data_IF_055826869271
#
_entry.id   IF_055826869271
#
_cell.length_a   1.000
_cell.length_b   1.000
_cell.length_c   1.000
_cell.angle_alpha   90.00
_cell.angle_beta   90.00
_cell.angle_gamma   90.00
#
_symmetry.space_group_name_H-M   'P 1'
#
loop_
_entity.id
_entity.type
_entity.pdbx_description
1 polymer ?
#
# COMPACT_ATOMS: atom_id res chain seq x y z
N UNK A 1 17.72 -12.68 -26.76
CA UNK A 1 17.38 -12.06 -25.95
C UNK A 1 17.04 -12.28 -24.70
N UNK A 2 15.71 -12.76 -24.68
CA UNK A 2 15.44 -13.74 -23.68
C UNK A 2 15.30 -14.52 -23.06
N UNK A 3 16.60 -15.68 -23.45
CA UNK A 3 17.42 -16.35 -22.71
C UNK A 3 18.11 -16.00 -21.71
N UNK A 4 18.94 -15.06 -22.12
CA UNK A 4 19.65 -14.22 -21.74
C UNK A 4 19.67 -13.28 -20.49
N UNK A 5 18.38 -12.83 -20.97
CA UNK A 5 17.50 -11.86 -19.37
C UNK A 5 17.13 -13.00 -18.26
N UNK A 6 16.38 -14.10 -18.66
CA UNK A 6 15.97 -14.87 -17.89
C UNK A 6 17.23 -15.45 -17.17
N UNK A 7 18.38 -15.86 -17.39
CA UNK A 7 19.32 -16.58 -17.00
C UNK A 7 20.12 -15.65 -15.85
N UNK A 8 20.18 -14.15 -15.72
CA UNK A 8 20.44 -13.27 -15.14
C UNK A 8 19.86 -13.21 -13.63
N UNK A 9 20.34 -13.38 -12.81
CA UNK A 9 19.91 -13.80 -11.35
C UNK A 9 20.86 -13.16 -10.40
N UNK A 10 20.44 -12.60 -9.07
CA UNK A 10 21.15 -11.71 -8.26
C UNK A 10 20.39 -13.02 -6.59
N UNK A 11 21.66 -12.93 -6.24
CA UNK A 11 21.46 -13.47 -4.41
C UNK A 11 21.65 -12.67 -3.75
N UNK A 12 20.31 -12.75 -2.82
CA UNK A 12 20.08 -11.90 -1.96
C UNK A 12 20.30 -12.68 -0.51
N UNK A 13 21.38 -11.98 0.11
CA UNK A 13 21.52 -12.50 1.06
C UNK A 13 23.08 -13.42 1.59
N UNK A 14 23.66 -13.34 2.94
CA UNK A 14 24.72 -13.43 3.21
C UNK A 14 24.61 -14.25 4.80
N UNK A 15 23.61 -13.92 5.23
CA UNK A 15 23.48 -14.90 6.31
C UNK A 15 22.79 -16.30 6.38
N UNK A 16 23.38 -17.36 7.05
CA UNK A 16 23.64 -18.84 7.13
C UNK A 16 21.89 -19.32 7.08
N UNK A 17 21.39 -19.15 6.45
CA UNK A 17 20.50 -19.90 6.24
C UNK A 17 20.88 -20.79 4.89
N UNK A 18 20.36 -22.61 4.86
CA UNK A 18 20.41 -23.76 4.52
C UNK A 18 20.43 -24.06 2.82
N UNK A 19 19.20 -22.97 2.54
CA UNK A 19 18.55 -22.84 1.57
C UNK A 19 18.75 -22.05 0.23
N UNK A 20 19.87 -22.25 -0.69
CA UNK A 20 20.16 -21.21 -1.96
C UNK A 20 19.39 -20.64 -3.02
N UNK A 21 18.41 -21.73 -3.16
CA UNK A 21 16.64 -21.51 -4.11
C UNK A 21 16.26 -20.52 -3.39
N UNK A 22 15.83 -20.72 -2.26
CA UNK A 22 14.93 -19.45 -2.33
C UNK A 22 15.52 -17.86 -2.11
N UNK A 23 16.84 -17.50 -2.26
CA UNK A 23 17.37 -17.24 -2.41
C UNK A 23 18.03 -15.81 -3.75
N UNK A 24 17.15 -16.59 -5.09
CA UNK A 24 17.79 -16.87 -6.36
C UNK A 24 16.76 -15.71 -6.19
N UNK A 25 16.74 -14.42 -6.85
CA UNK A 25 15.52 -13.89 -7.29
C UNK A 25 15.87 -13.16 -8.86
N UNK A 26 15.60 -13.73 -9.49
CA UNK A 26 15.66 -12.58 -11.27
C UNK A 26 14.96 -11.08 -11.14
N UNK A 27 16.12 -10.06 -10.64
CA UNK A 27 16.01 -8.76 -10.76
C UNK A 27 16.11 -8.27 -12.12
N UNK A 28 16.02 -8.87 -13.30
CA UNK A 28 16.13 -8.19 -14.76
C UNK A 28 14.50 -7.43 -15.01
N UNK A 29 14.40 -6.77 -15.21
CA UNK A 29 13.50 -5.57 -15.44
C UNK A 29 13.07 -5.66 -17.11
N UNK A 30 14.32 -5.45 -17.86
CA UNK A 30 14.13 -6.09 -19.38
C UNK A 30 15.36 -6.19 -20.06
N UNK A 31 15.07 -6.49 -21.50
CA UNK A 31 16.46 -6.41 -21.64
C UNK A 31 16.73 -5.51 -23.53
N UNK A 32 17.61 -4.79 -23.47
CA UNK A 32 17.74 -3.82 -24.36
C UNK A 32 19.00 -3.65 -25.29
N UNK A 33 18.86 -3.59 -26.72
CA UNK A 33 19.95 -3.95 -27.19
C UNK A 33 20.16 -2.11 -27.66
N UNK A 34 21.63 -1.61 -28.00
CA UNK A 34 21.57 -0.59 -28.46
C UNK A 34 22.75 -0.74 -29.87
N UNK A 35 22.09 -0.18 -30.70
CA UNK A 35 23.19 -0.15 -31.85
C UNK A 35 23.08 0.71 -32.46
N UNK A 36 23.79 0.72 -33.89
CA UNK A 36 24.30 1.98 -34.29
C UNK A 36 23.60 2.21 -35.69
N UNK A 37 22.42 3.28 -35.30
CA UNK A 37 21.04 3.66 -36.57
C UNK A 37 21.09 4.79 -36.25
N UNK A 38 20.60 6.35 -37.22
CA UNK A 38 20.78 7.96 -37.04
C UNK A 38 19.10 8.07 -37.39
N UNK A 39 18.38 7.39 -37.64
CA UNK A 39 17.05 7.67 -37.94
C UNK A 39 16.18 7.47 -37.10
N UNK A 40 16.11 8.28 -35.51
CA UNK A 40 14.95 7.95 -34.82
C UNK A 40 13.43 7.95 -35.11
N UNK A 41 12.99 8.54 -35.42
CA UNK A 41 11.71 9.22 -35.94
C UNK A 41 11.42 7.78 -36.71
N UNK A 42 11.98 7.20 -37.60
CA UNK A 42 11.41 6.41 -38.79
C UNK A 42 11.66 5.19 -37.53
N UNK A 43 12.71 4.87 -36.98
CA UNK A 43 12.46 3.49 -36.30
C UNK A 43 11.54 3.60 -34.57
N UNK A 44 10.88 4.23 -34.69
CA UNK A 44 9.89 4.20 -33.39
C UNK A 44 8.39 3.05 -34.74
N UNK A 45 8.46 3.00 -35.53
CA UNK A 45 7.39 2.50 -36.07
C UNK A 45 7.89 0.58 -36.42
N UNK A 46 9.58 0.68 -35.79
CA UNK A 46 9.86 -0.63 -35.88
C UNK A 46 9.22 -1.66 -34.74
N UNK A 47 9.27 -2.93 -35.18
CA UNK A 47 8.65 -4.24 -34.43
C UNK A 47 9.37 -3.93 -32.90
N UNK A 48 11.20 -3.86 -33.03
CA UNK A 48 11.62 -4.04 -31.84
C UNK A 48 11.97 -2.41 -30.92
N UNK A 49 10.99 -1.51 -31.25
CA UNK A 49 10.88 -0.60 -30.95
C UNK A 49 9.54 -0.51 -29.71
N UNK A 50 8.35 -1.22 -31.02
CA UNK A 50 7.24 -1.29 -29.84
C UNK A 50 7.44 -2.63 -29.06
N UNK A 51 7.98 -3.78 -29.41
CA UNK A 51 7.97 -4.51 -28.43
C UNK A 51 8.86 -4.34 -26.90
N UNK A 52 9.13 -3.34 -26.95
CA UNK A 52 9.80 -2.49 -25.55
C UNK A 52 8.26 -2.40 -24.56
N UNK A 53 7.57 -2.05 -25.11
CA UNK A 53 6.04 -1.51 -24.29
C UNK A 53 5.37 -3.01 -24.20
N UNK A 54 5.67 -3.92 -25.19
CA UNK A 54 4.62 -5.03 -25.07
C UNK A 54 5.44 -6.39 -23.89
N UNK A 55 6.59 -6.14 -24.37
CA UNK A 55 7.17 -7.13 -23.61
C UNK A 55 8.99 -6.81 -22.88
N UNK A 56 9.11 -5.57 -22.56
CA UNK A 56 10.03 -5.20 -21.59
C UNK A 56 11.35 -5.57 -23.17
N UNK A 57 11.55 -5.83 -23.42
CA UNK A 57 12.63 -6.39 -24.39
C UNK A 57 12.08 -6.31 -25.86
N UNK A 58 13.22 -5.14 -26.55
CA UNK A 58 13.67 -4.25 -27.53
C UNK A 58 15.27 -3.75 -28.18
N UNK A 59 15.03 -2.82 -28.68
CA UNK A 59 16.67 -2.08 -29.16
C UNK A 59 16.24 -0.81 -29.26
N UNK A 60 17.17 -0.13 -29.04
CA UNK A 60 17.27 1.48 -29.53
C UNK A 60 18.49 1.74 -30.45
N UNK A 61 18.27 2.51 -31.10
CA UNK A 61 18.98 3.16 -31.97
C UNK A 61 20.08 3.99 -30.74
N UNK A 62 21.28 3.90 -30.85
CA UNK A 62 22.24 4.74 -29.85
C UNK A 62 23.68 5.02 -30.72
N UNK A 63 23.60 6.54 -31.26
CA UNK A 63 25.12 6.95 -31.71
C UNK A 63 25.19 8.32 -30.40
N UNK A 64 26.20 8.88 -31.08
CA UNK A 64 26.45 10.60 -30.09
C UNK A 64 25.70 11.37 -30.78
N UNK A 65 24.94 11.02 -31.72
CA UNK A 65 24.14 12.01 -32.46
C UNK A 65 22.63 11.51 -32.37
N UNK A 66 22.57 10.69 -31.46
CA UNK A 66 21.05 9.51 -31.68
C UNK A 66 21.01 9.09 -30.08
N UNK A 67 20.70 9.62 -29.44
CA UNK A 67 20.44 9.18 -27.93
C UNK A 67 19.16 9.72 -27.72
N UNK A 68 17.85 10.29 -28.34
CA UNK A 68 17.03 11.21 -27.74
C UNK A 68 16.10 9.99 -27.25
N UNK A 69 15.76 8.68 -27.85
CA UNK A 69 15.18 7.81 -27.78
C UNK A 69 15.49 7.04 -26.51
N UNK A 70 16.89 6.75 -25.89
CA UNK A 70 17.49 6.02 -24.79
C UNK A 70 17.19 7.32 -23.78
N UNK A 71 17.54 8.34 -24.46
CA UNK A 71 16.94 9.34 -22.85
C UNK A 71 15.82 9.40 -22.46
N UNK A 72 15.02 9.35 -23.47
CA UNK A 72 13.23 9.33 -23.09
C UNK A 72 12.79 7.94 -22.00
N UNK A 73 13.35 7.02 -22.30
CA UNK A 73 13.25 5.94 -21.87
C UNK A 73 13.81 5.72 -20.49
N UNK A 74 15.08 6.15 -20.38
CA UNK A 74 16.01 6.12 -19.25
C UNK A 74 14.80 7.44 -18.11
N UNK A 75 14.91 8.12 -18.74
CA UNK A 75 13.69 9.88 -17.82
C UNK A 75 12.29 9.30 -17.70
N UNK A 76 12.11 8.07 -18.27
CA UNK A 76 10.55 7.40 -17.99
C UNK A 76 11.58 6.71 -16.51
N UNK A 77 11.48 5.34 -16.93
CA UNK A 77 12.20 4.55 -15.68
C UNK A 77 12.70 4.65 -14.47
N UNK A 78 13.29 6.34 -14.30
CA UNK A 78 13.70 7.38 -13.12
C UNK A 78 12.67 7.83 -12.68
N UNK A 79 11.24 7.96 -13.61
CA UNK A 79 9.99 8.48 -13.22
C UNK A 79 9.45 7.67 -12.83
N UNK A 80 9.50 6.50 -12.88
CA UNK A 80 8.12 5.65 -12.92
C UNK A 80 8.50 4.98 -11.34
N UNK A 81 7.41 4.52 -10.39
CA UNK A 81 7.45 3.90 -9.42
C UNK A 81 7.75 2.42 -9.57
N UNK A 82 8.79 1.66 -8.43
CA UNK A 82 8.97 0.71 -8.54
C UNK A 82 7.78 -0.44 -8.36
N UNK A 83 6.34 -0.25 -8.54
CA UNK A 83 5.10 -0.62 -8.94
C UNK A 83 4.88 -1.02 -10.11
N UNK A 84 4.68 0.12 -10.68
CA UNK A 84 4.68 0.02 -12.48
C UNK A 84 6.19 -0.02 -13.04
N UNK A 85 7.16 -0.44 -12.64
CA UNK A 85 8.07 -1.17 -12.88
C UNK A 85 7.91 -2.81 -13.02
N UNK A 86 7.50 -2.86 -11.74
CA UNK A 86 7.13 -4.46 -11.51
C UNK A 86 6.35 -5.13 -12.33
N UNK A 87 5.24 -4.17 -12.51
CA UNK A 87 4.00 -4.56 -13.87
C UNK A 87 4.33 -4.81 -15.08
N UNK A 88 5.40 -3.91 -15.48
CA UNK A 88 6.05 -4.18 -17.06
C UNK A 88 6.67 -5.08 -16.83
N UNK A 89 7.70 -5.72 -16.49
CA UNK A 89 8.82 -7.10 -15.80
C UNK A 89 7.50 -7.95 -16.85
N UNK A 90 7.69 -8.52 -17.78
CA UNK A 90 6.85 -9.90 -18.24
C UNK A 90 7.18 -10.83 -16.67
N UNK A 91 5.63 -11.01 -16.61
CA UNK A 91 5.56 -12.26 -15.59
C UNK A 91 5.95 -13.55 -15.90
N UNK A 92 7.04 -14.39 -15.18
CA UNK A 92 7.49 -15.72 -15.60
C UNK A 92 6.47 -16.30 -14.32
N UNK A 93 5.73 -17.04 -15.21
CA UNK A 93 4.65 -18.13 -14.73
C UNK A 93 5.30 -18.20 -13.43
N UNK A 94 4.84 -18.12 -12.03
CA UNK A 94 4.72 -18.05 -10.71
C UNK A 94 5.39 -17.13 -10.55
N UNK A 95 5.50 -16.03 -10.33
CA UNK A 95 5.73 -14.13 -9.57
C UNK A 95 4.92 -14.36 -8.39
N UNK A 96 5.08 -14.41 -7.61
CA UNK A 96 4.62 -13.81 -6.14
C UNK A 96 4.26 -11.90 -6.76
N UNK A 97 3.31 -11.54 -7.17
CA UNK A 97 2.95 -9.89 -6.78
C UNK A 97 3.92 -9.55 -5.75
N UNK A 98 4.15 -8.19 -6.37
CA UNK A 98 5.00 -7.08 -5.40
C UNK A 98 4.05 -7.06 -4.35
N UNK A 99 2.79 -7.23 -4.37
CA UNK A 99 1.67 -6.72 -3.40
C UNK A 99 1.40 -8.27 -2.78
N UNK A 100 0.91 -8.94 -2.44
CA UNK A 100 0.03 -10.36 -2.16
C UNK A 100 -1.59 -9.62 -1.64
N UNK A 101 -2.31 -10.34 -2.92
CA UNK A 101 -3.67 -10.05 -2.04
C UNK A 101 -4.15 -10.24 -0.92
N UNK A 102 -3.36 -11.56 -0.24
CA UNK A 102 -3.63 -12.06 0.89
C UNK A 102 -3.26 -10.94 2.03
N UNK A 103 -2.31 -9.72 1.86
CA UNK A 103 -2.13 -9.09 2.70
C UNK A 103 -2.98 -7.95 2.57
N UNK A 104 -4.12 -7.92 1.90
CA UNK A 104 -5.67 -7.11 2.12
C UNK A 104 -6.47 -8.01 2.67
N UNK A 105 -6.55 -9.09 2.12
CA UNK A 105 -7.78 -10.07 2.48
C UNK A 105 -8.11 -10.39 3.88
N UNK A 106 -6.99 -10.69 4.46
CA UNK A 106 -6.81 -10.92 5.92
C UNK A 106 -6.56 -10.25 6.88
N UNK A 107 -7.76 -9.80 7.44
CA UNK A 107 -7.97 -8.86 8.67
C UNK A 107 -7.78 -9.19 9.50
N UNK A 108 -6.66 -9.52 9.83
CA UNK A 108 -6.35 -10.13 11.03
C UNK A 108 -5.90 -8.95 12.32
N UNK A 109 -6.24 -8.27 12.23
CA UNK A 109 -6.05 -6.99 13.63
C UNK A 109 -7.85 -6.48 13.42
N UNK A 110 -7.76 -6.88 14.96
CA UNK A 110 -8.66 -5.84 15.74
C UNK A 110 -8.50 -4.69 15.88
N UNK A 111 -9.48 -3.65 15.06
CA UNK A 111 -9.38 -1.89 15.83
C UNK A 111 -10.52 -2.19 16.50
N UNK A 112 -10.10 -2.00 18.00
CA UNK A 112 -10.11 -1.81 19.21
C UNK A 112 -10.78 -0.33 19.28
N UNK A 113 -11.77 0.33 19.93
CA UNK A 113 -11.89 1.60 20.25
C UNK A 113 -11.86 1.87 21.47
N UNK A 114 -11.27 2.96 22.10
CA UNK A 114 -11.03 3.35 23.03
C UNK A 114 -12.14 4.85 23.79
N UNK A 115 -12.35 4.49 24.98
CA UNK A 115 -13.25 5.23 25.23
C UNK A 115 -13.20 6.08 26.54
N UNK A 116 -11.85 5.83 27.01
CA UNK A 116 -11.43 6.57 28.00
C UNK A 116 -9.94 6.43 28.61
N UNK A 117 -9.56 7.52 29.10
CA UNK A 117 -8.16 7.51 29.40
C UNK A 117 -8.06 6.20 29.74
N UNK A 118 -9.08 6.52 31.66
CA UNK A 118 -8.54 5.11 32.61
C UNK A 118 -8.62 3.82 31.64
N UNK A 119 -9.51 3.15 30.48
CA UNK A 119 -9.68 2.14 29.90
C UNK A 119 -8.19 2.12 28.90
N UNK A 120 -7.82 3.18 28.04
CA UNK A 120 -6.43 3.34 27.79
C UNK A 120 -5.47 2.88 29.02
N UNK A 121 -5.02 3.66 29.82
CA UNK A 121 -4.33 3.17 30.61
C UNK A 121 -4.15 1.83 31.14
N UNK A 122 -5.57 1.18 31.90
CA UNK A 122 -5.44 -0.16 32.04
C UNK A 122 -5.26 -0.95 30.92
N UNK A 123 -5.48 -0.74 29.60
CA UNK A 123 -5.30 -1.95 29.01
C UNK A 123 -3.62 -1.87 28.63
N UNK A 124 -3.19 -0.60 28.69
CA UNK A 124 -1.47 -0.38 28.29
C UNK A 124 -0.79 -1.17 29.18
N UNK A 125 -0.81 -0.82 30.56
CA UNK A 125 -0.67 -1.50 31.63
C UNK A 125 -0.36 -2.78 31.81
N UNK A 126 -1.94 -3.66 31.94
CA UNK A 126 -2.44 -4.73 32.05
C UNK A 126 -1.88 -5.92 30.86
N UNK A 127 -1.72 -5.03 29.47
CA UNK A 127 -1.58 -5.93 28.29
C UNK A 127 -2.77 -6.60 28.13
N UNK A 128 -4.11 -6.00 27.72
CA UNK A 128 -4.99 -6.78 27.59
C UNK A 128 -6.27 -5.70 26.73
N UNK A 129 -6.96 -6.11 25.98
CA UNK A 129 -8.20 -5.75 25.17
C UNK A 129 -9.81 -5.91 25.56
N UNK A 130 -10.45 -5.05 25.53
CA UNK A 130 -11.94 -5.88 26.21
C UNK A 130 -12.74 -5.58 25.29
N UNK A 131 -13.81 -6.31 24.90
CA UNK A 131 -14.68 -5.84 24.22
C UNK A 131 -15.86 -6.51 24.26
N UNK A 132 -17.10 -6.11 23.97
CA UNK A 132 -18.58 -6.92 23.98
C UNK A 132 -18.42 -7.58 23.03
N UNK A 133 -18.79 -8.71 23.40
CA UNK A 133 -19.28 -10.52 22.12
C UNK A 133 -20.38 -9.68 21.25
N UNK A 134 -21.62 -9.17 21.41
CA UNK A 134 -22.48 -8.72 20.41
C UNK A 134 -21.58 -7.79 19.49
N UNK A 135 -20.55 -7.48 19.76
CA UNK A 135 -20.59 -5.86 19.13
C UNK A 135 -19.26 -6.37 17.93
N UNK A 136 -18.22 -7.13 18.07
CA UNK A 136 -17.82 -8.20 16.60
C UNK A 136 -17.73 -9.54 17.10
N UNK A 137 -17.35 -9.70 15.63
CA UNK A 137 -17.39 -11.33 14.85
C UNK A 137 -15.84 -11.87 15.16
N UNK A 138 -15.73 -12.42 16.70
CA UNK A 138 -13.70 -12.40 16.05
C UNK A 138 -13.79 -14.03 15.09
N UNK A 139 -15.02 -14.91 14.98
CA UNK A 139 -15.17 -16.09 14.54
C UNK A 139 -14.44 -16.04 12.62
N UNK A 140 -15.23 -14.94 12.22
CA UNK A 140 -15.24 -14.72 11.00
C UNK A 140 -13.91 -14.21 10.63
N UNK A 141 -12.60 -13.50 11.33
CA UNK A 141 -11.47 -13.41 11.35
C UNK A 141 -10.69 -13.78 11.96
N UNK A 142 -9.40 -14.59 11.81
CA UNK A 142 -8.65 -15.10 12.11
C UNK A 142 -7.49 -14.30 13.12
N UNK A 143 -8.22 -13.66 14.40
CA UNK A 143 -7.36 -11.92 15.03
C UNK A 143 -6.01 -12.53 15.51
N UNK A 144 -4.94 -12.49 15.19
CA UNK A 144 -3.76 -12.40 15.66
C UNK A 144 -3.21 -10.81 16.01
N UNK A 145 -3.71 -9.72 16.33
CA UNK A 145 -3.02 -8.54 16.68
C UNK A 145 -4.38 -7.39 17.07
N UNK A 146 -4.32 -6.83 17.79
CA UNK A 146 -5.36 -5.69 18.38
C UNK A 146 -4.53 -4.49 18.54
N UNK A 147 -5.14 -3.88 17.61
CA UNK A 147 -4.87 -2.47 17.59
C UNK A 147 -5.19 -1.21 18.52
N UNK A 148 -5.25 -0.12 19.32
CA UNK A 148 -5.71 1.11 19.90
C UNK A 148 -6.40 2.22 19.13
N UNK A 149 -7.78 2.33 18.85
CA UNK A 149 -8.24 3.43 18.29
C UNK A 149 -8.14 4.38 19.44
N UNK A 150 -7.57 5.73 19.83
CA UNK A 150 -7.90 6.66 21.01
C UNK A 150 -8.53 7.73 19.83
N UNK A 151 -10.17 7.88 20.55
CA UNK A 151 -10.84 9.03 19.30
C UNK A 151 -10.43 10.53 19.94
N UNK A 152 -10.70 10.94 18.99
CA UNK A 152 -10.41 12.62 18.74
C UNK A 152 -11.02 13.27 19.82
N UNK A 153 -11.81 13.16 20.44
CA UNK A 153 -12.71 13.82 21.57
C UNK A 153 -12.42 13.49 22.90
N UNK A 154 -11.52 12.52 22.93
CA UNK A 154 -10.77 12.33 24.46
C UNK A 154 -9.74 12.28 24.41
N UNK A 155 -8.88 12.00 23.24
CA UNK A 155 -7.20 12.21 23.31
C UNK A 155 -6.53 13.75 22.59
N UNK A 156 -7.50 14.24 22.08
CA UNK A 156 -7.11 15.60 21.14
C UNK A 156 -5.97 15.18 20.58
N UNK A 157 -4.46 15.44 20.63
CA UNK A 157 -3.46 15.27 19.94
C UNK A 157 -3.08 13.56 19.97
N UNK A 158 -3.47 13.41 21.40
CA UNK A 158 -3.38 11.87 21.22
C UNK A 158 -4.15 10.85 20.70
N UNK A 159 -4.63 11.87 19.56
CA UNK A 159 -5.74 10.51 19.15
C UNK A 159 -5.42 9.95 17.80
N UNK A 160 -5.91 8.93 17.03
CA UNK A 160 -5.50 8.17 16.20
C UNK A 160 -4.96 6.85 16.65
N UNK A 161 -4.42 5.97 15.96
CA UNK A 161 -3.53 4.64 16.55
C UNK A 161 -2.14 4.98 16.33
N UNK A 162 -1.61 4.28 17.51
CA UNK A 162 0.00 4.69 18.58
C UNK A 162 0.22 3.10 18.56
N UNK A 163 -0.52 2.25 18.90
CA UNK A 163 -0.13 0.81 19.65
C UNK A 163 -0.80 -0.57 19.13
N UNK A 164 -0.11 -1.59 18.95
CA UNK A 164 -0.82 -2.52 18.19
C UNK A 164 -0.15 -3.42 19.88
N UNK A 165 -0.53 -4.80 19.85
CA UNK A 165 -0.08 -6.07 20.72
C UNK A 165 -0.20 -7.23 19.55
N UNK A 166 0.55 -8.20 19.81
CA UNK A 166 -0.27 -9.49 19.32
C UNK A 166 -1.25 -10.78 20.07
N UNK A 167 -1.65 -10.89 19.35
CA UNK A 167 -2.93 -11.65 20.38
C UNK A 167 -2.03 -12.84 21.47
N UNK A 168 -2.21 -12.94 22.65
CA UNK A 168 -1.66 -14.52 22.93
C UNK A 168 -2.59 -15.55 23.60
N UNK A 169 -3.81 -14.93 23.63
CA UNK A 169 -4.97 -15.43 24.25
C UNK A 169 -6.14 -14.71 24.05
N UNK A 170 -7.36 -15.49 23.83
CA UNK A 170 -8.90 -14.66 23.73
C UNK A 170 -10.11 -15.60 24.70
N UNK A 171 -10.22 -14.75 25.51
CA UNK A 171 -11.49 -15.90 26.90
C UNK A 171 -12.64 -14.99 26.62
N UNK A 172 -13.87 -15.51 26.73
CA UNK A 172 -14.75 -15.38 27.25
C UNK A 172 -14.97 -14.90 28.24
N UNK A 173 -15.89 -14.02 29.05
CA UNK A 173 -15.60 -13.72 30.30
C UNK A 173 -16.82 -12.54 30.77
N UNK A 174 -17.08 -12.59 31.98
CA UNK A 174 -18.43 -11.61 32.20
C UNK A 174 -17.76 -10.39 32.39
N UNK A 175 -18.60 -9.38 32.15
CA UNK A 175 -18.27 -7.47 32.67
C UNK A 175 -17.34 -7.73 33.84
N UNK A 176 -18.12 -8.46 34.94
CA UNK A 176 -17.47 -8.33 36.44
C UNK A 176 -16.48 -8.87 37.08
N UNK A 177 -15.78 -9.63 35.85
CA UNK A 177 -14.68 -10.26 36.04
C UNK A 177 -13.17 -9.26 35.32
N UNK A 178 -13.54 -8.07 35.19
CA UNK A 178 -12.77 -7.32 34.48
C UNK A 178 -12.38 -6.55 35.96
N UNK A 179 -11.30 -6.75 36.42
CA UNK A 179 -11.27 -6.26 37.63
C UNK A 179 -10.63 -5.22 37.58
N UNK A 180 -9.53 -4.91 36.48
CA UNK A 180 -9.00 -3.34 35.84
C UNK A 180 -9.62 -2.78 35.71
N UNK A 181 -10.94 -2.91 35.55
CA UNK A 181 -11.74 -1.69 34.79
C UNK A 181 -13.52 -2.21 35.79
N UNK A 182 -13.24 -2.19 37.03
CA UNK A 182 -14.71 -2.54 37.51
C UNK A 182 -16.04 -1.69 37.07
N UNK A 183 -16.81 -2.93 36.68
CA UNK A 183 -17.84 -2.71 36.84
C UNK A 183 -19.00 -3.65 36.85
N UNK A 184 -20.03 -3.67 37.66
CA UNK A 184 -21.57 -4.56 38.39
C UNK A 184 -22.22 -4.95 36.80
N UNK A 185 -21.69 -5.87 35.43
CA UNK A 185 -22.87 -5.94 34.94
C UNK A 185 -22.60 -7.88 34.26
N UNK A 186 -23.22 -8.30 33.86
CA UNK A 186 -23.30 -9.85 33.50
C UNK A 186 -23.07 -10.39 32.28
N UNK A 187 -22.94 -9.03 31.41
CA UNK A 187 -22.91 -9.27 30.18
C UNK A 187 -21.36 -9.90 29.56
N UNK A 188 -21.22 -10.87 28.56
CA UNK A 188 -19.88 -11.31 28.22
C UNK A 188 -19.17 -10.23 27.27
N UNK A 189 -17.94 -10.59 27.31
CA UNK A 189 -17.13 -9.84 26.71
C UNK A 189 -15.84 -10.93 26.71
N UNK A 190 -15.16 -10.40 25.11
CA UNK A 190 -13.75 -11.18 24.47
C UNK A 190 -12.77 -10.24 25.89
N UNK A 191 -11.94 -11.14 25.94
CA UNK A 191 -10.63 -10.12 26.85
C UNK A 191 -9.49 -11.21 26.32
N UNK A 192 -9.15 -10.06 25.79
CA UNK A 192 -8.01 -10.13 24.47
C UNK A 192 -6.59 -9.96 25.15
N UNK A 193 -5.88 -11.09 25.52
CA UNK A 193 -4.49 -10.65 25.90
C UNK A 193 -3.62 -10.52 25.18
N UNK A 194 -2.62 -9.82 25.45
CA UNK A 194 -1.45 -9.76 24.21
C UNK A 194 0.11 -9.53 24.86
N UNK A 195 1.00 -10.01 23.98
CA UNK A 195 2.19 -10.06 24.60
C UNK A 195 2.72 -8.67 25.01
N UNK A 196 2.69 -8.01 24.28
CA UNK A 196 3.06 -6.61 24.88
C UNK A 196 2.65 -5.48 24.10
N UNK A 197 2.49 -4.26 24.35
CA UNK A 197 1.82 -3.14 23.34
C UNK A 197 2.97 -2.11 23.01
N UNK A 198 2.84 -2.35 21.65
CA UNK A 198 4.48 -2.13 20.77
C UNK A 198 3.65 -0.92 20.16
N UNK A 199 4.52 0.87 20.06
CA UNK A 199 4.34 1.54 19.73
C UNK A 199 4.93 1.25 17.86
N UNK A 200 3.90 2.32 17.19
CA UNK A 200 3.88 2.36 16.13
C UNK A 200 4.84 3.36 15.86
N UNK A 201 5.89 2.93 14.70
CA UNK A 201 6.76 3.66 14.03
C UNK A 201 6.21 5.01 13.74
N UNK A 202 5.02 5.29 13.51
CA UNK A 202 4.41 6.74 12.70
C UNK A 202 2.91 6.68 13.58
N UNK A 203 2.40 7.30 14.28
CA UNK A 203 1.24 7.69 14.66
C UNK A 203 -0.04 7.80 12.97
N UNK A 204 -0.97 6.99 13.16
CA UNK A 204 -1.81 7.32 12.43
C UNK A 204 -2.86 8.14 12.49
N UNK A 205 -3.16 9.32 12.03
CA UNK A 205 -3.69 10.21 12.27
C UNK A 205 -5.08 9.85 11.69
N UNK A 206 -6.36 10.33 11.98
CA UNK A 206 -7.64 10.58 11.91
C UNK A 206 -8.16 11.26 10.96
N UNK A 207 -7.73 12.47 10.41
CA UNK A 207 -7.66 13.35 9.38
C UNK A 207 -9.35 13.63 8.89
N UNK A 208 -10.18 13.52 9.68
CA UNK A 208 -11.96 13.84 9.25
C UNK A 208 -12.36 12.44 9.47
N UNK A 209 -11.71 11.43 9.56
CA UNK A 209 -12.20 10.31 9.51
C UNK A 209 -13.00 9.87 10.78
N UNK A 210 -14.27 9.29 10.55
CA UNK A 210 -14.45 9.06 12.19
C UNK A 210 -15.23 7.35 11.72
N UNK A 211 -14.45 6.52 13.06
CA UNK A 211 -14.96 5.39 13.24
C UNK A 211 -15.83 5.12 14.35
N UNK A 212 -17.15 4.64 13.89
CA UNK A 212 -18.30 4.46 15.12
C UNK A 212 -18.32 3.43 15.93
N UNK A 213 -17.70 2.07 15.15
CA UNK A 213 -17.35 0.78 15.48
C UNK A 213 -16.13 0.30 15.58
N UNK A 214 -16.08 -0.75 16.77
CA UNK A 214 -14.54 -1.22 16.21
C UNK A 214 -14.98 -2.48 15.13
N UNK A 215 -13.64 -2.40 14.04
CA UNK A 215 -13.45 -2.49 12.73
C UNK A 215 -11.90 -3.74 12.57
N UNK A 216 -12.47 -3.98 11.45
CA UNK A 216 -11.09 -5.03 11.30
C UNK A 216 -10.09 -4.54 9.94
N UNK A 217 -8.88 -4.63 10.12
CA UNK A 217 -7.95 -4.47 9.35
C UNK A 217 -7.07 -5.63 9.11
N UNK A 218 -6.05 -5.27 8.20
CA UNK A 218 -5.05 -6.23 8.00
C UNK A 218 -3.75 -5.86 8.83
N UNK A 219 -2.50 -6.39 8.90
CA UNK A 219 -1.46 -6.12 9.85
C UNK A 219 -0.54 -5.38 8.81
N UNK A 220 -0.36 -6.34 7.81
CA UNK A 220 -0.19 -5.04 5.88
C UNK A 220 -0.46 -3.76 6.20
N UNK A 221 -1.52 -3.22 6.76
CA UNK A 221 -2.14 -2.17 6.16
C UNK A 221 -2.11 -1.17 7.50
N UNK A 222 -2.15 -1.92 8.93
CA UNK A 222 -1.32 -1.29 10.08
C UNK A 222 -0.23 -0.70 9.91
N UNK A 223 0.63 -1.49 9.26
CA UNK A 223 1.92 -1.33 8.83
C UNK A 223 2.36 -0.13 8.18
N UNK A 224 2.00 -0.09 6.61
CA UNK A 224 2.10 0.44 5.72
C UNK A 224 1.23 1.93 5.48
N UNK A 225 -0.19 2.09 6.49
CA UNK A 225 -1.09 2.80 6.46
C UNK A 225 0.02 4.11 6.81
N UNK A 226 -0.47 5.14 6.38
CA UNK A 226 -0.47 6.90 6.81
C UNK A 226 -1.55 7.54 7.41
N UNK A 227 -2.41 6.81 7.45
CA UNK A 227 -4.19 7.38 8.73
C UNK A 227 -5.03 6.88 8.19
N UNK A 228 -5.47 6.56 9.97
CA UNK A 228 -6.79 5.70 9.74
C UNK A 228 -7.31 5.29 8.78
N UNK A 229 -7.74 6.45 7.83
CA UNK A 229 -8.88 5.56 7.15
C UNK A 229 -8.26 5.23 5.75
N UNK A 230 -7.01 4.53 5.79
CA UNK A 230 -6.34 3.91 4.65
C UNK A 230 -6.52 2.08 5.23
N UNK A 231 -6.58 2.12 6.42
CA UNK A 231 -6.57 0.98 6.90
C UNK A 231 -8.02 0.25 6.49
N UNK A 232 -8.99 0.91 5.71
CA UNK A 232 -9.92 0.35 5.22
C UNK A 232 -10.11 0.03 3.87
N UNK A 233 -8.95 0.29 3.14
CA UNK A 233 -8.47 -0.42 1.54
C UNK A 233 -8.62 -1.42 1.80
N UNK A 234 -9.17 -1.82 0.65
CA UNK A 234 -9.91 -3.38 0.15
C UNK A 234 -9.07 -4.47 -0.14
N UNK A 235 -8.05 -3.92 -1.25
CA UNK A 235 -7.09 -5.13 -2.21
C UNK A 235 -6.25 -4.09 -2.83
N UNK A 236 -4.82 -4.65 -3.40
CA UNK A 236 -4.04 -4.33 -3.23
C UNK A 236 -3.99 -3.30 -4.53
N UNK A 237 -4.94 -3.21 -5.43
CA UNK A 237 -4.83 -2.12 -6.74
C UNK A 237 -5.60 -0.80 -6.11
N UNK A 238 -6.25 -1.06 -4.86
CA UNK A 238 -6.75 0.75 -4.38
C UNK A 238 -5.65 0.84 -3.65
N UNK A 239 -4.62 0.15 -2.88
CA UNK A 239 -3.50 0.46 -2.28
C UNK A 239 -2.33 0.95 -3.61
N UNK A 240 -2.13 0.53 -4.57
CA UNK A 240 -1.68 1.03 -5.66
C UNK A 240 -1.91 2.03 -5.89
N UNK A 241 -3.12 2.48 -6.38
CA UNK A 241 -3.37 3.56 -6.76
C UNK A 241 -3.55 4.77 -5.83
N UNK A 242 -3.48 4.68 -4.12
CA UNK A 242 -2.98 5.76 -3.49
C UNK A 242 -1.47 5.62 -3.43
N UNK A 243 -0.49 4.78 -3.49
CA UNK A 243 0.59 5.45 -3.76
C UNK A 243 1.11 6.16 -4.76
N UNK A 244 0.66 5.36 -6.05
CA UNK A 244 1.16 6.16 -7.11
C UNK A 244 0.64 8.05 -6.96
N UNK A 245 -0.84 8.12 -6.39
CA UNK A 245 -1.28 9.44 -6.39
C UNK A 245 0.02 10.21 -5.36
N UNK A 246 0.49 9.48 -4.19
CA UNK A 246 1.45 10.00 -3.54
C UNK A 246 2.32 9.90 -3.88
N UNK A 247 2.87 9.79 -4.79
CA UNK A 247 3.99 9.49 -5.57
C UNK A 247 4.52 10.77 -6.11
N UNK A 248 3.62 10.82 -6.98
CA UNK A 248 3.53 12.00 -7.76
C UNK A 248 3.20 13.52 -6.98
N UNK A 249 2.57 13.26 -6.06
CA UNK A 249 1.97 14.73 -5.38
C UNK A 249 3.54 14.87 -4.43
N UNK A 250 4.56 14.09 -3.94
CA UNK A 250 5.50 14.21 -3.46
C UNK A 250 6.48 14.47 -3.81
N UNK A 251 6.84 14.19 -5.16
CA UNK A 251 8.13 15.03 -6.28
C UNK A 251 7.39 15.88 -6.50
N UNK A 252 5.92 16.59 -6.91
CA UNK A 252 6.17 17.78 -7.05
C UNK A 252 6.17 18.73 -6.05
N UNK A 253 5.98 18.30 -5.08
CA UNK A 253 6.71 19.61 -3.59
C UNK A 253 7.69 19.24 -3.58
N UNK A 254 8.40 18.36 -3.85
CA UNK A 254 9.65 18.59 -3.76
C UNK A 254 10.49 19.77 -4.88
N UNK A 255 9.44 19.42 -6.04
CA UNK A 255 9.85 20.16 -7.52
C UNK A 255 9.90 21.53 -7.37
N UNK A 256 8.98 22.46 -6.14
CA UNK A 256 8.90 23.29 -6.09
C UNK A 256 9.86 24.56 -6.50
N UNK A 257 10.92 24.43 -8.05
CA UNK A 257 11.49 25.16 -8.37
C UNK A 257 11.26 24.82 -10.24
N UNK A 258 10.63 23.66 -10.78
CA UNK A 258 10.01 23.39 -11.80
C UNK A 258 8.73 23.76 -12.21
N UNK A 259 8.38 24.12 -13.22
CA UNK A 259 7.24 24.79 -13.71
C UNK A 259 5.61 23.70 -13.25
N UNK A 260 4.68 24.15 -13.35
CA UNK A 260 3.25 23.96 -13.11
C UNK A 260 2.61 23.12 -14.16
N UNK A 261 3.30 22.74 -15.15
CA UNK A 261 2.59 22.53 -16.35
C UNK A 261 3.14 20.71 -16.68
N UNK A 262 3.85 20.09 -15.56
CA UNK A 262 4.14 19.12 -15.65
C UNK A 262 2.95 17.86 -15.89
N UNK A 263 2.24 17.15 -16.46
CA UNK A 263 1.47 15.80 -16.85
C UNK A 263 2.15 14.55 -16.29
N UNK A 264 1.70 13.84 -15.49
CA UNK A 264 1.88 12.92 -14.66
C UNK A 264 1.18 11.96 -15.51
N UNK A 265 1.23 10.70 -15.87
CA UNK A 265 0.19 9.73 -16.05
C UNK A 265 0.54 8.33 -16.01
N UNK A 266 -0.08 7.53 -14.97
CA UNK A 266 0.41 5.97 -15.28
C UNK A 266 -0.93 5.43 -15.27
N UNK A 267 -0.77 4.15 -15.24
CA UNK A 267 -2.09 3.03 -15.50
C UNK A 267 -1.59 1.74 -14.43
N UNK A 268 -3.17 1.67 -14.01
CA UNK A 268 -3.30 0.23 -13.02
C UNK A 268 -4.44 -0.66 -14.18
N UNK A 269 -3.65 -1.81 -14.30
CA UNK A 269 -4.43 -3.10 -15.18
C UNK A 269 -5.44 -2.21 -16.75
N UNK A 270 -6.67 -1.80 -16.46
CA UNK A 270 -7.47 -1.08 -17.82
C UNK A 270 -7.67 0.56 -17.75
N UNK A 271 -7.41 0.77 -16.24
CA UNK A 271 -7.44 1.93 -15.86
C UNK A 271 -6.32 2.79 -16.56
N UNK A 272 -6.39 4.43 -17.43
CA UNK A 272 -5.61 5.14 -16.97
C UNK A 272 -5.57 6.46 -16.68
N UNK A 273 -4.83 6.52 -15.68
CA UNK A 273 -4.85 8.11 -14.80
C UNK A 273 -3.75 9.15 -15.28
N UNK A 274 -4.30 10.33 -15.47
CA UNK A 274 -3.71 11.47 -16.06
C UNK A 274 -3.92 12.54 -14.65
N UNK A 275 -2.83 12.58 -14.16
CA UNK A 275 -2.91 13.85 -13.13
C UNK A 275 -1.87 15.80 -13.88
N UNK A 276 -2.77 16.45 -13.76
CA UNK A 276 -2.22 17.46 -13.94
C UNK A 276 -2.73 18.51 -13.11
N UNK A 277 -1.84 19.27 -12.79
CA UNK A 277 -2.38 20.18 -11.21
C UNK A 277 -2.72 19.46 -10.24
N UNK A 278 -3.76 19.80 -10.10
CA UNK A 278 -4.68 19.00 -8.59
C UNK A 278 -5.57 18.53 -9.47
N UNK A 279 -5.58 18.32 -10.70
CA UNK A 279 -6.80 17.47 -11.25
C UNK A 279 -6.33 16.03 -11.70
N UNK A 280 -7.14 15.13 -11.43
CA UNK A 280 -6.85 13.73 -11.61
C UNK A 280 -8.33 13.17 -12.36
N UNK A 281 -7.86 13.00 -13.82
CA UNK A 281 -8.80 12.18 -14.82
C UNK A 281 -7.95 11.12 -14.74
N UNK A 282 -9.64 10.30 -15.15
CA UNK A 282 -9.71 8.53 -15.01
C UNK A 282 -10.14 7.92 -16.41
N UNK A 283 -9.95 7.54 -16.86
CA UNK A 283 -10.18 7.24 -17.89
C UNK A 283 -9.98 5.77 -18.14
N UNK A 284 -11.02 4.82 -18.83
CA UNK A 284 -10.61 3.63 -19.43
C UNK A 284 -11.29 3.36 -20.35
N UNK A 285 -9.91 2.80 -21.62
CA UNK A 285 -10.50 2.79 -22.62
C UNK A 285 -10.63 4.11 -23.24
N UNK A 286 -11.60 4.12 -24.17
CA UNK A 286 -11.45 5.63 -24.56
C UNK A 286 -12.54 6.68 -23.94
N UNK A 287 -13.47 5.69 -22.81
CA UNK A 287 -14.83 6.86 -21.69
C UNK A 287 -13.79 7.30 -20.94
N UNK A 288 -14.51 8.49 -20.31
CA UNK A 288 -13.67 9.51 -18.80
C UNK A 288 -14.18 8.71 -18.08
N UNK A 289 -14.11 8.06 -16.79
CA UNK A 289 -14.68 7.46 -15.92
C UNK A 289 -15.57 8.90 -15.00
N UNK A 290 -14.47 9.93 -14.90
CA UNK A 290 -14.64 10.82 -14.12
C UNK A 290 -13.59 11.70 -13.75
N UNK A 291 -13.48 13.16 -13.23
CA UNK A 291 -12.33 13.73 -12.67
C UNK A 291 -12.48 14.55 -11.15
N UNK A 292 -11.33 14.23 -10.59
CA UNK A 292 -11.52 14.67 -9.02
C UNK A 292 -9.91 15.25 -9.03
N UNK A 293 -10.15 16.38 -7.66
CA UNK A 293 -9.09 17.01 -7.04
C UNK A 293 -8.62 16.31 -6.31
N UNK A 294 -6.97 16.04 -6.06
CA UNK A 294 -6.00 15.27 -5.15
C UNK A 294 -6.25 15.79 -4.10
N UNK A 295 -6.50 17.23 -3.46
CA UNK A 295 -7.20 18.35 -2.69
C UNK A 295 -8.25 17.38 -1.63
N UNK A 296 -8.88 16.69 -2.97
CA UNK A 296 -10.40 15.75 -1.99
C UNK A 296 -10.18 14.37 -1.85
N UNK A 297 -9.52 14.42 -2.89
CA UNK A 297 -9.09 12.63 -2.71
C UNK A 297 -8.22 12.64 -1.12
N UNK A 298 -7.54 13.46 -0.50
CA UNK A 298 -6.78 13.07 0.67
C UNK A 298 -7.83 12.72 1.88
N UNK A 299 -8.60 14.07 1.87
CA UNK A 299 -9.39 14.23 3.05
C UNK A 299 -10.47 13.08 2.63
N UNK A 300 -10.94 12.24 1.82
CA UNK A 300 -11.26 10.99 2.20
C UNK A 300 -11.11 9.76 0.63
N UNK A 301 -9.50 9.51 1.20
CA UNK A 301 -9.38 8.59 -0.02
C UNK A 301 -9.79 7.45 -0.54
N UNK A 302 -10.08 6.33 0.41
CA UNK A 302 -11.12 5.21 0.62
C UNK A 302 -12.26 5.40 0.17
N UNK A 303 -12.93 7.16 0.05
CA UNK A 303 -14.13 6.92 -0.25
C UNK A 303 -13.59 7.37 -1.62
N UNK A 304 -13.06 7.93 -2.54
CA UNK A 304 -12.54 8.28 -3.79
C UNK A 304 -12.00 6.87 -4.72
N UNK A 305 -11.25 5.85 -3.62
CA UNK A 305 -10.89 4.75 -3.93
C UNK A 305 -12.10 3.76 -4.87
N UNK A 306 -12.80 3.41 -4.03
CA UNK A 306 -14.29 2.61 -4.17
C UNK A 306 -15.55 3.53 -5.40
N UNK A 307 -15.01 4.81 -5.71
CA UNK A 307 -15.48 5.43 -7.32
C UNK A 307 -14.59 5.06 -8.30
N UNK A 308 -13.53 4.72 -8.00
CA UNK A 308 -12.39 4.77 -9.44
C UNK A 308 -12.07 3.30 -9.51
N UNK A 309 -12.27 2.56 -8.44
CA UNK A 309 -11.97 1.16 -8.27
C UNK A 309 -13.20 0.28 -8.23
#
# INVERSE_FOLDING_TARGET
MHRYRDAIVSIYNKNNDSDLRSHVKNNVFGAFVLFPYNDEEKYKENTFYKSIDEVNIGAFPFLPSTTKLMEQFLDELVKESSYSTFERAIDKVNKENYLSEDDFKNRNVLIGMVKSREQFEANINNKFYHILVKSVNLAAHSIEYVTLFQTKNIFNDESGIQYYGQVTDIKIVKRSEITELPKESSELYYRIEVSSWIKLYRKLEINGFSLRRSSYTSFYLLKNADNVCELFIRNCREFRLLRELRRIYNKRTISLKGSEDDVDAFCIDDIEIIVKGDVIKIIRGNLVLGELHYSEFLKSPVRYLKKIM
#
